data_IF_734523013045
#
_entry.id   IF_734523013045
#
_cell.length_a   1.000
_cell.length_b   1.000
_cell.length_c   1.000
_cell.angle_alpha   90.00
_cell.angle_beta   90.00
_cell.angle_gamma   90.00
#
_symmetry.space_group_name_H-M   'P 1'
#
loop_
_entity.id
_entity.type
_entity.pdbx_description
1 polymer ?
#
# COMPACT_ATOMS: atom_id res chain seq x y z
N UNK A 1 3.44 -25.72 6.42
CA UNK A 1 4.13 -24.63 5.05
C UNK A 1 2.83 -23.37 5.53
N UNK A 2 4.03 -22.18 5.96
CA UNK A 2 3.33 -21.12 6.17
C UNK A 2 2.72 -20.46 5.57
N UNK A 3 1.15 -20.63 5.51
CA UNK A 3 0.29 -19.97 4.25
C UNK A 3 0.21 -18.43 4.29
N UNK A 4 0.99 -17.88 5.22
CA UNK A 4 0.53 -16.40 5.39
C UNK A 4 1.52 -15.54 6.22
N UNK A 5 1.77 -14.18 6.16
CA UNK A 5 2.30 -13.42 6.74
C UNK A 5 2.14 -13.40 8.33
N UNK A 6 2.74 -13.70 9.40
CA UNK A 6 2.54 -13.59 10.83
C UNK A 6 2.47 -11.89 11.15
N UNK A 7 2.02 -11.59 12.58
CA UNK A 7 2.46 -10.47 12.65
C UNK A 7 3.79 -9.85 12.88
N UNK A 8 5.17 -11.20 13.73
CA UNK A 8 6.42 -10.64 13.69
C UNK A 8 6.74 -10.55 12.27
N UNK A 9 6.51 -11.37 11.02
CA UNK A 9 7.05 -11.42 9.91
C UNK A 9 6.81 -9.57 9.61
N UNK A 10 5.57 -8.91 9.48
CA UNK A 10 4.99 -7.73 9.11
C UNK A 10 5.53 -6.98 9.92
N UNK A 11 6.02 -7.06 11.27
CA UNK A 11 6.95 -6.01 12.18
C UNK A 11 8.17 -5.54 11.16
N UNK A 12 8.84 -6.61 11.47
CA UNK A 12 10.42 -6.41 10.10
C UNK A 12 10.23 -5.91 8.47
N UNK A 13 8.75 -6.23 8.01
CA UNK A 13 9.31 -5.89 6.86
C UNK A 13 8.61 -4.62 6.52
N UNK A 14 8.00 -3.91 7.40
CA UNK A 14 7.25 -2.88 7.49
C UNK A 14 8.52 -1.88 7.45
N UNK A 15 9.40 -2.39 8.68
CA UNK A 15 10.88 -1.40 8.50
C UNK A 15 11.58 -1.47 7.12
N UNK A 16 11.98 -2.63 6.59
CA UNK A 16 12.26 -2.82 5.40
C UNK A 16 11.34 -2.20 4.23
N UNK A 17 10.19 -2.28 4.01
CA UNK A 17 9.47 -1.18 2.67
C UNK A 17 9.62 0.29 3.14
N UNK A 18 9.66 0.73 4.61
CA UNK A 18 9.96 1.91 5.20
C UNK A 18 11.20 2.00 4.55
N UNK A 19 12.34 1.63 4.20
CA UNK A 19 13.62 2.21 3.89
C UNK A 19 13.32 2.08 2.33
N UNK A 20 12.50 1.94 1.83
CA UNK A 20 12.02 2.19 0.28
C UNK A 20 11.37 3.08 -0.01
N UNK A 21 10.15 2.66 0.21
CA UNK A 21 8.70 3.57 0.45
C UNK A 21 8.43 5.19 0.82
N UNK A 22 9.29 5.36 2.13
CA UNK A 22 9.62 6.53 2.88
C UNK A 22 10.06 7.52 1.70
N UNK A 23 9.12 9.21 1.79
CA UNK A 23 9.41 9.81 0.46
C UNK A 23 9.14 9.57 -0.81
N UNK A 24 8.99 8.42 -0.65
CA UNK A 24 8.00 8.27 -2.25
C UNK A 24 7.07 8.66 -2.85
N UNK A 25 7.00 8.64 -3.74
CA UNK A 25 6.05 9.78 -4.37
C UNK A 25 4.83 8.47 -5.37
N UNK A 26 3.63 8.78 -4.54
CA UNK A 26 2.32 7.70 -5.29
C UNK A 26 1.90 8.79 -6.88
N UNK A 27 2.42 7.04 -7.54
CA UNK A 27 2.06 7.57 -8.99
C UNK A 27 0.81 6.57 -9.31
N UNK A 28 0.51 5.34 -9.34
CA UNK A 28 -0.80 4.82 -9.59
C UNK A 28 -1.59 3.63 -8.47
N UNK A 29 -2.16 3.97 -8.85
CA UNK A 29 -3.12 2.60 -7.92
C UNK A 29 -4.11 1.40 -8.60
N UNK A 30 -3.94 0.40 -8.83
CA UNK A 30 -4.57 -0.81 -9.37
C UNK A 30 -5.40 -1.72 -8.30
N UNK A 31 -5.98 -2.64 -9.17
CA UNK A 31 -7.02 -3.40 -8.59
C UNK A 31 -7.02 -4.91 -9.39
N UNK A 32 -6.41 -5.73 -9.25
CA UNK A 32 -5.54 -6.61 -9.85
C UNK A 32 -6.69 -7.97 -9.87
N UNK A 33 -6.89 -8.18 -8.41
CA UNK A 33 -8.21 -9.03 -8.14
C UNK A 33 -9.29 -8.51 -7.08
N UNK A 34 -9.96 -8.96 -6.43
CA UNK A 34 -11.04 -8.41 -5.44
C UNK A 34 -10.43 -7.74 -4.38
N UNK A 35 -9.52 -8.62 -4.05
CA UNK A 35 -8.62 -8.24 -2.62
C UNK A 35 -7.01 -7.60 -3.39
N UNK A 36 -6.50 -8.10 -4.07
CA UNK A 36 -5.15 -7.60 -4.54
C UNK A 36 -5.11 -6.45 -5.06
N UNK A 37 -4.44 -5.35 -4.06
CA UNK A 37 -3.93 -4.18 -4.71
C UNK A 37 -2.12 -4.02 -5.16
N UNK A 38 -1.98 -3.30 -6.47
CA UNK A 38 -0.68 -2.83 -6.99
C UNK A 38 -0.59 -1.51 -6.63
N UNK A 39 -0.13 -0.94 -5.87
CA UNK A 39 0.27 0.75 -5.93
C UNK A 39 1.63 0.93 -6.49
N UNK A 40 1.67 1.71 -7.43
CA UNK A 40 3.33 2.33 -8.06
C UNK A 40 3.29 3.76 -7.19
N UNK A 41 4.73 3.64 -7.11
CA UNK A 41 5.44 4.73 -6.06
C UNK A 41 6.63 5.10 -7.42
N UNK A 42 7.55 6.54 -6.99
CA UNK A 42 8.32 6.32 -7.64
C UNK A 42 8.99 6.83 -6.09
N UNK A 43 10.08 6.18 -6.03
CA UNK A 43 11.40 6.09 -4.45
C UNK A 43 12.19 6.99 -4.87
N UNK A 44 12.69 7.95 -4.69
CA UNK A 44 14.31 8.99 -4.78
C UNK A 44 15.28 7.78 -5.13
N UNK A 45 16.48 7.79 -5.67
CA UNK A 45 17.78 7.00 -5.77
C UNK A 45 16.97 5.46 -6.34
N UNK A 46 15.76 4.85 -5.86
CA UNK A 46 15.35 3.75 -6.49
C UNK A 46 14.53 4.02 -8.20
N UNK A 47 14.25 4.98 -8.47
CA UNK A 47 12.73 5.02 -9.62
C UNK A 47 11.34 4.48 -8.58
N UNK A 48 10.85 3.53 -9.85
CA UNK A 48 9.86 2.70 -9.92
C UNK A 48 9.90 1.88 -9.03
N UNK A 49 9.20 1.95 -8.04
CA UNK A 49 9.16 1.10 -6.69
C UNK A 49 6.99 0.17 -7.29
N UNK A 50 6.69 -1.03 -7.36
CA UNK A 50 5.50 -1.85 -7.32
C UNK A 50 5.30 -2.31 -6.17
N UNK A 51 4.60 -1.71 -5.39
CA UNK A 51 4.09 -2.49 -3.80
C UNK A 51 3.06 -2.80 -4.47
N UNK A 52 3.02 -4.56 -4.28
CA UNK A 52 1.31 -5.71 -4.15
C UNK A 52 1.36 -6.02 -2.75
N UNK A 53 0.13 -5.66 -2.55
CA UNK A 53 -0.99 -6.48 -1.05
C UNK A 53 -1.90 -7.09 -1.45
N UNK A 54 -1.87 -8.63 -1.11
CA UNK A 54 -3.36 -9.48 -1.13
C UNK A 54 -3.19 -9.95 0.32
N UNK A 55 -4.41 -10.49 0.68
CA UNK A 55 -4.79 -11.34 1.97
C UNK A 55 -3.65 -11.42 2.59
N UNK A 56 -2.65 -12.18 2.21
CA UNK A 56 -1.66 -13.30 2.75
C UNK A 56 -0.21 -12.78 2.51
N UNK A 57 0.00 -11.89 1.47
CA UNK A 57 1.50 -10.95 0.75
C UNK A 57 1.34 -10.17 0.77
N UNK A 58 2.55 -9.71 0.97
CA UNK A 58 2.90 -8.30 0.33
C UNK A 58 4.26 -8.31 0.15
N UNK A 59 4.65 -7.22 -0.80
CA UNK A 59 6.11 -7.24 -1.28
C UNK A 59 6.28 -5.57 -2.42
N UNK A 60 7.56 -4.86 -2.02
CA UNK A 60 7.89 -4.14 -2.94
C UNK A 60 8.35 -5.17 -3.96
N UNK A 61 8.24 -4.70 -5.18
CA UNK A 61 9.35 -5.21 -6.45
C UNK A 61 9.30 -4.15 -8.00
N UNK A 62 10.17 -4.76 -8.37
CA UNK A 62 10.74 -4.04 -9.68
C UNK A 62 9.86 -4.81 -10.95
N UNK A 63 9.48 -5.59 -10.69
CA UNK A 63 8.69 -6.42 -11.85
C UNK A 63 7.46 -5.47 -12.32
N UNK A 64 7.65 -6.09 -13.73
CA UNK A 64 6.46 -5.28 -14.14
C UNK A 64 4.77 -5.86 -14.62
N UNK A 65 4.30 -5.80 -13.48
CA UNK A 65 2.52 -6.25 -13.30
C UNK A 65 2.10 -6.31 -14.50
N UNK A 66 0.77 -6.85 -15.57
CA UNK A 66 -0.23 -6.82 -16.12
C UNK A 66 -1.33 -5.57 -15.40
N UNK A 67 -1.19 -4.73 -16.04
CA UNK A 67 -2.46 -4.08 -15.29
C UNK A 67 -4.07 -4.05 -16.15
N UNK A 68 -4.84 -4.18 -15.31
CA UNK A 68 -6.11 -4.06 -16.31
C UNK A 68 -6.29 -2.67 -16.72
N UNK A 69 -6.86 -2.61 -18.03
CA UNK A 69 -6.90 -1.51 -19.22
C UNK A 69 -8.03 -0.64 -17.97
N UNK A 70 -9.11 -1.13 -17.26
CA UNK A 70 -10.21 -0.43 -16.97
C UNK A 70 -9.96 -0.25 -15.63
N UNK A 71 -9.50 0.99 -14.91
CA UNK A 71 -9.61 1.04 -13.64
C UNK A 71 -10.40 0.54 -12.48
N UNK A 72 -10.75 0.35 -11.70
CA UNK A 72 -11.76 -0.28 -10.78
C UNK A 72 -12.60 1.28 -10.37
N UNK A 73 -13.27 1.39 -9.20
CA UNK A 73 -14.24 2.68 -8.74
C UNK A 73 -12.97 2.94 -7.40
N UNK A 74 -12.49 1.91 -6.97
CA UNK A 74 -11.45 1.77 -5.81
C UNK A 74 -10.32 2.28 -5.89
N UNK A 75 -9.72 1.81 -7.33
CA UNK A 75 -7.96 2.13 -7.84
C UNK A 75 -8.71 4.10 -8.21
N UNK A 76 -9.83 4.03 -8.75
CA UNK A 76 -9.91 5.29 -8.87
C UNK A 76 -10.21 6.25 -8.10
N UNK A 77 -10.79 5.56 -6.50
CA UNK A 77 -10.63 6.78 -5.33
C UNK A 77 -9.28 6.76 -5.13
N UNK A 78 -9.06 6.11 -4.95
CA UNK A 78 -6.99 6.42 -4.85
C UNK A 78 -6.36 7.25 -5.68
N UNK A 79 -6.25 6.85 -6.48
CA UNK A 79 -5.96 7.69 -7.84
C UNK A 79 -6.54 9.28 -7.39
N UNK A 80 -8.03 8.98 -7.08
CA UNK A 80 -8.21 10.84 -6.78
C UNK A 80 -7.34 11.83 -5.68
N UNK A 81 -7.74 10.46 -4.82
CA UNK A 81 -7.08 11.52 -3.28
C UNK A 81 -5.32 11.02 -2.93
N UNK A 82 -4.50 10.39 -3.67
CA UNK A 82 -3.46 9.86 -3.52
C UNK A 82 -2.36 10.49 -4.40
N UNK A 83 -2.87 11.02 -5.61
CA UNK A 83 -2.16 11.36 -6.84
C UNK A 83 -1.08 12.58 -6.34
N UNK A 84 0.43 12.20 -6.92
CA UNK A 84 1.39 13.41 -6.39
C UNK A 84 1.73 13.28 -4.58
N UNK A 85 1.09 12.65 -3.72
CA UNK A 85 1.37 12.39 -2.56
C UNK A 85 2.68 11.64 -2.13
N UNK A 86 3.14 12.13 -1.22
CA UNK A 86 4.42 11.38 -0.84
C UNK A 86 4.01 10.44 1.07
N UNK A 87 4.79 9.34 0.33
CA UNK A 87 4.56 8.50 1.98
C UNK A 87 5.48 9.20 2.99
N UNK A 88 4.49 9.31 4.55
CA UNK A 88 5.53 10.02 5.61
C UNK A 88 6.04 8.60 6.24
N UNK A 89 5.39 7.55 6.13
CA UNK A 89 5.78 6.38 7.03
C UNK A 89 4.49 5.04 6.75
N UNK A 90 5.14 4.28 7.52
CA UNK A 90 4.41 2.93 7.30
C UNK A 90 4.49 2.48 8.75
N UNK A 91 2.97 2.13 9.54
CA UNK A 91 3.56 1.48 10.62
C UNK A 91 2.35 0.24 10.59
N UNK A 92 2.41 -0.24 12.08
CA UNK A 92 1.77 -1.43 12.38
C UNK A 92 0.89 -1.16 13.20
N UNK A 93 -0.51 -1.42 13.28
CA UNK A 93 -1.51 -1.45 14.39
C UNK A 93 -1.02 -2.49 15.81
N UNK A 94 -0.77 -1.89 16.64
CA UNK A 94 -0.55 -2.70 17.93
C UNK A 94 0.54 -3.60 17.33
N UNK A 95 -0.06 -5.37 17.40
CA UNK A 95 0.78 -6.18 17.09
C UNK A 95 0.33 -7.22 16.13
N UNK A 96 -0.82 -6.79 15.06
CA UNK A 96 -1.44 -7.33 14.53
C UNK A 96 -1.77 -7.16 13.22
N UNK A 97 -2.27 -8.17 12.22
CA UNK A 97 -1.52 -8.44 10.83
C UNK A 97 -2.06 -7.02 10.00
N UNK A 98 -2.28 -5.96 10.65
CA UNK A 98 -3.10 -4.87 10.19
C UNK A 98 -1.83 -3.93 9.65
N UNK A 99 -1.48 -3.13 8.71
CA UNK A 99 -0.38 -1.80 8.29
C UNK A 99 -1.40 -0.69 7.55
N UNK A 100 -0.78 0.39 8.34
CA UNK A 100 -1.12 1.26 7.62
C UNK A 100 0.35 2.07 6.70
N UNK A 101 -0.16 3.25 5.43
CA UNK A 101 0.85 3.96 4.82
C UNK A 101 0.55 5.16 5.13
N UNK A 102 0.48 6.00 6.00
CA UNK A 102 0.48 7.61 5.62
C UNK A 102 1.12 7.73 4.29
N UNK A 103 0.23 9.19 3.92
CA UNK A 103 0.68 9.69 2.75
C UNK A 103 0.06 10.98 2.89
N UNK A 104 0.42 12.38 2.54
CA UNK A 104 0.41 13.71 2.40
C UNK A 104 0.08 13.96 0.73
N UNK A 105 -0.73 14.10 0.39
CA UNK A 105 -1.13 14.55 -1.02
C UNK A 105 -1.59 16.35 -0.74
N UNK A 106 -1.58 17.06 -2.19
CA UNK A 106 -2.40 18.20 -1.98
C UNK A 106 -4.15 18.23 -1.69
N UNK A 107 -4.44 17.00 -1.35
CA UNK A 107 -5.83 16.98 -0.57
C UNK A 107 -5.97 17.16 0.55
N UNK A 108 -4.99 16.81 1.38
CA UNK A 108 -4.73 16.63 2.96
C UNK A 108 -3.53 14.79 3.08
N UNK A 109 -3.78 14.96 4.77
CA UNK A 109 -3.61 13.61 4.69
C UNK A 109 -4.30 12.41 4.75
N UNK A 110 -3.55 11.02 4.25
CA UNK A 110 -4.48 9.92 4.00
C UNK A 110 -3.54 8.54 4.76
N UNK A 111 -4.43 7.87 5.04
CA UNK A 111 -4.44 6.67 5.74
C UNK A 111 -4.33 5.81 5.04
N UNK A 112 -3.81 4.59 4.57
CA UNK A 112 -3.91 3.60 3.74
C UNK A 112 -4.24 2.20 4.33
N UNK A 113 -5.21 1.60 4.76
CA UNK A 113 -4.51 0.56 5.97
C UNK A 113 -5.26 -0.60 5.09
N UNK A 114 -4.41 -2.01 5.88
CA UNK A 114 -3.98 -2.66 5.06
C UNK A 114 -4.55 -3.99 6.42
N UNK A 115 -5.48 -4.58 5.99
CA UNK A 115 -5.57 -5.83 6.73
C UNK A 115 -5.60 -7.29 6.21
N UNK A 116 -4.62 -7.92 6.65
CA UNK A 116 -3.88 -9.21 5.92
C UNK A 116 -4.16 -10.67 6.63
N UNK A 117 -5.60 -10.69 7.36
CA UNK A 117 -6.13 -11.69 7.95
C UNK A 117 -7.47 -12.13 7.37
N UNK A 118 -8.19 -13.35 7.60
CA UNK A 118 -9.40 -13.93 6.46
C UNK A 118 -9.37 -13.97 5.27
N UNK A 119 -10.31 -12.47 4.73
CA UNK A 119 -10.29 -12.50 3.17
C UNK A 119 -9.48 -11.12 3.04
N UNK A 120 -9.00 -10.77 3.64
CA UNK A 120 -8.41 -9.09 3.68
C UNK A 120 -9.16 -8.18 3.47
N UNK A 121 -8.40 -7.01 3.55
CA UNK A 121 -9.20 -5.88 3.43
C UNK A 121 -8.08 -4.39 2.99
N UNK A 122 -8.79 -3.60 2.35
CA UNK A 122 -7.79 -2.21 1.96
C UNK A 122 -8.76 -0.96 2.76
N UNK A 123 -8.83 -0.27 3.23
CA UNK A 123 -9.17 0.80 3.01
C UNK A 123 -8.42 2.32 3.08
N UNK A 124 -9.20 3.58 2.66
CA UNK A 124 -8.51 4.86 2.33
C UNK A 124 -9.39 5.65 3.58
N UNK A 125 -8.72 5.95 4.19
CA UNK A 125 -8.77 6.92 5.58
C UNK A 125 -8.37 8.42 5.52
N UNK A 126 -9.43 9.39 5.65
CA UNK A 126 -8.79 10.61 5.77
C UNK A 126 -8.00 10.83 6.75
N UNK A 127 -7.24 12.08 7.54
CA UNK A 127 -6.71 12.71 8.95
C UNK A 127 -7.73 12.15 9.83
N UNK A 128 -9.26 12.57 9.69
CA UNK A 128 -10.26 12.61 10.38
C UNK A 128 -10.13 10.90 11.58
N UNK A 129 -9.78 10.31 9.86
CA UNK A 129 -10.10 8.88 10.23
C UNK A 129 -11.42 8.02 9.94
N UNK A 130 -12.01 8.86 8.73
CA UNK A 130 -13.14 8.34 8.53
C UNK A 130 -13.13 7.58 7.04
#
# INVERSE_FOLDING_TARGET
>A
MKKSLSSVDLHFLLREWGGVLVGARFDKAYQLGERDVLLRFHSPGVGRVDFIVTPSFACCSSHRWQAPQTPSSFAMQLRKNLSQGYVRGLSQAGFDRIFEIKIHSKKGVFHLVFELFSKGNVFLLDDERN
#
